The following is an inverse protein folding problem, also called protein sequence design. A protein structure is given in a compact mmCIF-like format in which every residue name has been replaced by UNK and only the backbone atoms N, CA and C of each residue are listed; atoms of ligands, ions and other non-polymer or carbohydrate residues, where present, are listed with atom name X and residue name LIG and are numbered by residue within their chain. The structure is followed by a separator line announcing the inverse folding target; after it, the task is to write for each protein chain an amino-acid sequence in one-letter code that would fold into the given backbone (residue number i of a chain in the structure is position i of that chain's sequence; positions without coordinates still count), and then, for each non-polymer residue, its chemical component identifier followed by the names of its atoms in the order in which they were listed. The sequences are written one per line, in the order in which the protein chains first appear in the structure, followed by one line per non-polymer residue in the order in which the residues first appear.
data_IF_592689981226
#
_entry.id   IF_592689981226
#
_cell.length_a   1.000
_cell.length_b   1.000
_cell.length_c   1.000
_cell.angle_alpha   90.00
_cell.angle_beta   90.00
_cell.angle_gamma   90.00
#
_symmetry.space_group_name_H-M   'P 1'
#
loop_
_entity.id
_entity.type
_entity.pdbx_description
1 polymer ?
#
# COMPACT_ATOMS: atom_id res chain seq x y z
N UNK A 1 6.89 -3.13 2.66
CA UNK A 1 7.33 -2.01 2.08
C UNK A 1 8.42 -1.68 0.94
N UNK A 2 9.50 -2.01 1.80
CA UNK A 2 10.71 -1.76 1.63
C UNK A 2 11.27 -1.89 -0.10
N UNK A 3 10.70 -3.25 -0.62
CA UNK A 3 11.14 -3.90 -2.38
C UNK A 3 10.49 -2.51 -2.87
N UNK A 4 9.24 -2.11 -2.78
CA UNK A 4 9.36 -1.06 -3.83
C UNK A 4 10.07 -0.06 -3.76
N UNK A 5 10.22 0.47 -2.30
CA UNK A 5 11.29 1.66 -2.63
C UNK A 5 12.27 1.79 -2.79
N UNK A 6 13.24 0.34 -2.81
CA UNK A 6 14.60 -0.17 -2.94
C UNK A 6 14.01 0.07 -4.73
N UNK A 7 12.85 -0.50 -5.42
CA UNK A 7 12.80 -0.46 -6.97
C UNK A 7 12.89 0.53 -7.40
N UNK A 8 12.53 1.91 -6.62
CA UNK A 8 12.09 3.33 -6.83
C UNK A 8 13.61 3.91 -6.71
N UNK A 9 14.69 3.53 -6.03
CA UNK A 9 15.78 4.17 -5.43
C UNK A 9 16.22 3.49 -6.74
N UNK A 10 16.54 2.70 -7.08
CA UNK A 10 17.44 1.67 -7.82
C UNK A 10 17.15 1.98 -9.39
N UNK A 11 15.65 2.11 -9.93
CA UNK A 11 15.35 2.21 -11.41
C UNK A 11 14.41 3.67 -11.59
N UNK A 12 14.35 4.49 -11.18
CA UNK A 12 13.43 6.02 -10.90
C UNK A 12 13.07 5.61 -11.91
N UNK A 13 13.78 5.81 -13.03
CA UNK A 13 13.42 6.40 -14.35
C UNK A 13 12.86 5.13 -15.16
N UNK A 14 12.16 4.33 -14.96
CA UNK A 14 11.94 2.56 -15.10
C UNK A 14 10.40 2.87 -14.63
N UNK A 15 9.88 3.65 -13.90
CA UNK A 15 8.58 3.28 -13.11
C UNK A 15 8.42 5.06 -12.82
N UNK A 16 6.87 4.75 -13.78
CA UNK A 16 6.03 6.03 -13.75
C UNK A 16 5.47 6.60 -13.22
N UNK A 17 5.03 5.44 -12.07
CA UNK A 17 3.99 5.86 -10.88
C UNK A 17 4.52 4.89 -9.75
N UNK A 18 4.46 5.11 -8.44
CA UNK A 18 4.46 3.82 -7.51
C UNK A 18 3.15 3.64 -6.30
N UNK A 19 1.97 2.77 -6.47
CA UNK A 19 1.48 2.80 -5.85
C UNK A 19 1.19 2.04 -4.24
N UNK A 20 1.08 2.72 -2.98
CA UNK A 20 1.02 2.40 -2.44
C UNK A 20 -0.24 2.27 -1.45
N UNK A 21 -0.96 0.91 -1.49
CA UNK A 21 -2.03 0.54 -0.47
C UNK A 21 -1.55 -0.14 1.16
N UNK A 22 -2.41 0.34 2.20
CA UNK A 22 -2.03 -0.57 3.35
C UNK A 22 -2.46 -1.77 3.45
N UNK A 23 -1.14 -2.94 3.66
CA UNK A 23 -1.50 -4.31 3.64
C UNK A 23 -2.37 -4.95 4.20
N UNK A 24 -2.74 -6.25 4.65
CA UNK A 24 -3.85 -6.58 5.26
C UNK A 24 -3.11 -7.21 6.68
N UNK A 25 -4.39 -6.38 7.81
CA UNK A 25 -4.65 -7.02 8.64
C UNK A 25 -5.91 -7.23 8.60
N UNK A 26 -6.62 -8.59 8.70
CA UNK A 26 -7.80 -9.23 8.33
C UNK A 26 -8.59 -9.11 9.62
N UNK A 27 -9.45 -8.38 9.81
CA UNK A 27 -10.55 -8.30 10.73
C UNK A 27 -11.50 -9.53 10.76
N UNK A 28 -11.48 -10.64 10.93
CA UNK A 28 -12.80 -11.76 10.94
C UNK A 28 -13.81 -11.10 11.17
N UNK A 29 -14.60 -10.03 11.59
CA UNK A 29 -15.81 -9.12 11.64
C UNK A 29 -16.68 -8.78 10.65
N UNK A 30 -15.45 -8.32 9.64
CA UNK A 30 -15.90 -7.37 8.18
C UNK A 30 -15.86 -8.56 6.84
N UNK A 31 -15.21 -9.72 7.55
CA UNK A 31 -15.29 -10.53 5.96
C UNK A 31 -16.12 -11.46 5.86
N UNK A 32 -16.46 -11.78 4.55
CA UNK A 32 -17.39 -13.11 4.27
C UNK A 32 -16.98 -14.02 4.93
N UNK A 33 -17.66 -14.90 5.07
CA UNK A 33 -17.13 -16.68 5.66
C UNK A 33 -16.27 -16.88 5.01
N UNK A 34 -16.79 -17.15 3.43
CA UNK A 34 -15.90 -17.90 2.51
C UNK A 34 -14.82 -17.25 2.60
N UNK A 35 -14.33 -16.08 2.52
CA UNK A 35 -13.39 -15.47 2.19
C UNK A 35 -12.27 -15.43 3.56
N UNK A 36 -13.11 -15.56 4.99
CA UNK A 36 -12.23 -15.78 5.88
C UNK A 36 -11.65 -17.48 5.71
N UNK A 37 -12.53 -18.09 5.19
CA UNK A 37 -12.27 -19.63 5.15
C UNK A 37 -10.82 -19.56 4.47
N UNK A 38 -11.40 -18.97 3.21
CA UNK A 38 -9.79 -19.45 2.20
C UNK A 38 -9.00 -18.77 2.70
N UNK A 39 -8.61 -17.30 3.63
CA UNK A 39 -7.25 -16.28 4.09
C UNK A 39 -6.84 -17.77 4.89
N UNK A 40 -7.46 -18.06 5.76
CA UNK A 40 -7.32 -19.06 7.18
C UNK A 40 -6.00 -20.29 6.62
N UNK A 41 -6.92 -20.61 5.07
CA UNK A 41 -6.19 -21.74 4.79
C UNK A 41 -5.04 -21.81 3.95
N UNK A 42 -4.91 -20.12 3.39
CA UNK A 42 -4.20 -20.06 2.19
C UNK A 42 -2.68 -18.93 2.78
N UNK A 43 -3.39 -18.57 4.21
CA UNK A 43 -2.37 -17.76 4.88
C UNK A 43 -0.89 -18.34 5.04
N UNK A 44 0.04 -18.33 4.38
CA UNK A 44 1.65 -19.06 4.72
C UNK A 44 2.18 -17.66 5.73
N UNK A 45 2.99 -18.42 6.15
CA UNK A 45 4.26 -17.50 7.28
C UNK A 45 4.98 -16.83 6.45
N UNK A 46 4.87 -15.43 6.50
CA UNK A 46 5.58 -14.33 5.84
C UNK A 46 6.55 -13.98 6.58
N UNK A 47 8.17 -14.19 6.70
CA UNK A 47 9.40 -13.36 7.23
C UNK A 47 8.98 -12.84 7.26
N UNK A 48 8.35 -11.38 7.38
CA UNK A 48 9.08 -9.99 7.61
C UNK A 48 10.53 -10.26 8.60
N UNK A 49 11.51 -9.86 7.45
CA UNK A 49 12.85 -10.14 8.31
C UNK A 49 12.48 -8.96 9.30
N UNK A 50 13.15 -8.82 10.03
CA UNK A 50 13.56 -7.85 10.94
C UNK A 50 13.58 -6.76 10.14
N UNK A 51 12.67 -5.47 11.35
CA UNK A 51 12.94 -4.10 10.42
C UNK A 51 14.70 -3.52 9.98
N UNK A 52 15.19 -4.09 11.22
CA UNK A 52 16.88 -3.62 11.33
C UNK A 52 17.23 -3.71 10.08
N UNK A 53 17.37 -5.45 10.07
CA UNK A 53 17.93 -5.57 8.78
C UNK A 53 17.47 -5.30 7.54
N UNK A 54 16.59 -4.93 7.19
CA UNK A 54 15.55 -4.50 5.82
C UNK A 54 16.16 -3.02 6.36
N UNK A 55 15.70 -2.06 7.00
CA UNK A 55 16.23 -0.65 6.53
C UNK A 55 17.91 -0.28 7.10
N UNK A 56 18.94 -1.11 7.49
CA UNK A 56 20.44 -1.19 7.38
C UNK A 56 20.99 -0.70 6.18
N UNK A 57 19.95 -1.42 5.20
CA UNK A 57 20.47 -1.31 3.22
C UNK A 57 19.79 -0.86 2.44
N UNK A 58 18.84 -0.04 2.92
CA UNK A 58 17.90 1.23 2.03
C UNK A 58 18.19 2.04 2.48
N UNK A 59 18.79 3.48 1.70
CA UNK A 59 19.18 4.49 2.40
C UNK A 59 18.52 4.88 0.78
N UNK A 60 17.17 5.85 0.98
CA UNK A 60 16.41 6.71 0.15
C UNK A 60 16.73 7.78 0.12
N UNK A 61 16.90 8.07 -1.10
CA UNK A 61 17.31 9.70 -1.98
C UNK A 61 16.31 10.56 -1.91
N UNK A 62 16.26 12.09 -2.12
CA UNK A 62 15.11 12.61 -2.63
C UNK A 62 15.41 12.40 -3.85
N UNK A 63 16.51 12.78 -4.85
CA UNK A 63 16.78 12.85 -6.23
C UNK A 63 16.38 11.17 -6.83
N UNK A 64 16.43 10.51 -6.62
CA UNK A 64 16.28 8.97 -6.85
C UNK A 64 14.72 8.92 -6.68
N UNK A 65 14.75 7.93 -5.43
CA UNK A 65 13.44 7.60 -4.89
C UNK A 65 12.07 8.08 -4.56
N UNK A 66 12.75 9.74 -4.39
CA UNK A 66 11.75 11.19 -4.45
C UNK A 66 11.43 11.79 -5.61
N UNK A 67 12.15 11.22 -6.78
CA UNK A 67 11.71 11.81 -7.99
C UNK A 67 10.88 10.66 -9.16
N UNK A 68 10.28 9.75 -8.26
CA UNK A 68 9.16 8.94 -8.94
C UNK A 68 7.66 9.18 -8.00
N UNK A 69 7.01 9.44 -8.65
CA UNK A 69 5.25 9.86 -8.31
C UNK A 69 4.81 9.03 -7.59
N UNK A 70 4.17 9.42 -6.56
CA UNK A 70 4.04 8.28 -5.82
C UNK A 70 1.93 8.07 -5.70
N UNK A 71 1.57 7.29 -5.60
CA UNK A 71 0.25 7.68 -5.30
C UNK A 71 -0.26 7.15 -3.72
N UNK A 72 -0.82 7.38 -3.03
CA UNK A 72 -1.16 6.54 -1.38
C UNK A 72 -2.91 6.26 -1.54
N UNK A 73 -3.08 5.14 -1.51
CA UNK A 73 -4.84 4.64 -1.15
C UNK A 73 -4.90 4.42 0.00
N UNK A 74 -5.73 5.31 0.41
CA UNK A 74 -6.42 4.75 1.89
C UNK A 74 -7.51 4.51 2.04
N UNK A 75 -7.75 3.35 2.98
CA UNK A 75 -9.41 2.65 3.16
C UNK A 75 -9.85 3.30 4.15
N UNK A 76 -10.51 3.63 3.82
CA UNK A 76 -11.56 4.66 4.90
C UNK A 76 -12.10 3.71 5.77
N UNK A 77 -12.19 2.76 6.10
CA UNK A 77 -12.44 1.79 6.97
C UNK A 77 -11.62 0.96 7.65
N UNK A 78 -10.31 0.90 7.73
CA UNK A 78 -9.30 0.18 8.03
C UNK A 78 -9.07 0.53 9.54
N UNK A 79 -9.44 -0.50 10.54
CA UNK A 79 -9.13 -0.47 11.52
C UNK A 79 -7.95 -1.18 11.98
N UNK A 80 -7.13 -1.40 11.59
CA UNK A 80 -5.98 -2.14 11.81
C UNK A 80 -4.35 -0.90 11.39
N UNK A 81 -4.65 0.23 10.86
CA UNK A 81 -3.63 1.12 10.86
C UNK A 81 -4.59 2.45 11.19
N UNK A 82 -4.34 3.01 12.28
CA UNK A 82 -5.07 4.11 12.87
C UNK A 82 -5.07 5.15 12.00
N UNK A 83 -6.13 5.87 11.99
CA UNK A 83 -6.39 7.36 10.75
C UNK A 83 -4.77 8.22 11.26
N UNK A 84 -4.80 8.00 12.13
CA UNK A 84 -3.44 9.09 12.92
C UNK A 84 -2.33 8.23 12.46
N UNK A 85 -1.81 7.10 12.45
CA UNK A 85 -0.69 6.63 12.14
C UNK A 85 -0.50 6.58 10.59
N UNK A 86 -1.92 6.51 9.79
CA UNK A 86 -2.01 7.10 8.33
C UNK A 86 -1.75 8.36 7.99
N UNK A 87 -2.00 9.52 8.96
CA UNK A 87 -2.23 10.64 8.75
C UNK A 87 -0.61 10.73 9.14
N UNK A 88 0.45 10.86 10.15
CA UNK A 88 1.71 11.10 10.83
C UNK A 88 2.81 10.33 9.21
N UNK A 89 2.41 9.19 8.97
CA UNK A 89 3.25 8.51 7.28
C UNK A 89 2.84 9.78 6.38
N UNK A 90 1.62 9.92 6.33
CA UNK A 90 1.59 11.05 5.28
C UNK A 90 2.08 12.60 5.30
N UNK A 91 2.51 12.59 6.43
CA UNK A 91 2.72 14.43 6.50
C UNK A 91 4.30 13.57 6.74
N UNK A 92 5.08 12.43 7.31
CA UNK A 92 6.48 12.34 7.23
C UNK A 92 7.16 12.62 6.02
N UNK A 93 6.36 11.66 4.98
CA UNK A 93 6.54 10.94 3.53
C UNK A 93 5.66 11.53 2.44
N UNK A 94 5.29 13.11 2.32
CA UNK A 94 4.11 13.19 1.50
C UNK A 94 4.25 12.51 0.23
N UNK A 95 3.63 12.44 -0.46
CA UNK A 95 2.94 11.33 -1.55
C UNK A 95 2.73 12.79 -2.36
N UNK A 96 2.40 11.94 -4.03
CA UNK A 96 2.19 12.85 -5.13
C UNK A 96 0.53 13.10 -4.76
N UNK A 97 -0.05 11.93 -5.00
CA UNK A 97 -1.45 11.73 -4.53
C UNK A 97 -2.25 11.39 -3.19
N UNK A 98 -3.15 11.29 -2.39
CA UNK A 98 -3.80 10.54 -1.95
C UNK A 98 -5.07 10.12 -1.86
N UNK A 99 -5.08 8.88 -2.85
CA UNK A 99 -7.14 8.85 -3.04
C UNK A 99 -7.71 7.93 -1.83
N UNK A 100 -9.12 8.16 -1.69
CA UNK A 100 -9.61 7.10 -0.46
C UNK A 100 -10.49 6.34 -1.22
N UNK A 101 -10.61 5.04 -0.86
CA UNK A 101 -11.58 3.95 -1.15
C UNK A 101 -12.86 4.43 0.14
N UNK A 102 -14.09 5.03 -0.12
CA UNK A 102 -15.21 4.98 1.06
C UNK A 102 -15.39 2.99 0.71
N UNK A 103 -15.59 3.15 2.45
CA UNK A 103 -16.54 1.61 2.05
C UNK A 103 -15.44 0.41 2.49
N UNK A 104 -14.70 1.07 2.20
CA UNK A 104 -13.32 -0.17 2.10
C UNK A 104 -12.86 -0.27 3.73
N UNK A 105 -12.88 -1.50 3.78
CA UNK A 105 -11.96 -2.48 4.74
C UNK A 105 -10.53 -2.29 4.39
N UNK A 106 -9.91 -3.16 5.57
CA UNK A 106 -8.56 -3.44 5.66
C UNK A 106 -8.03 -4.16 3.85
N UNK A 107 -8.90 -5.18 3.95
CA UNK A 107 -8.65 -5.56 2.05
C UNK A 107 -9.01 -4.99 1.13
N UNK A 108 -9.12 -3.90 1.07
CA UNK A 108 -9.25 -3.47 -0.45
C UNK A 108 -9.89 -4.11 -1.31
N UNK A 109 -8.75 -5.17 -1.89
CA UNK A 109 -8.72 -6.04 -2.82
C UNK A 109 -9.96 -6.98 -3.06
N UNK A 110 -10.26 -7.32 -1.58
CA UNK A 110 -11.67 -8.31 -1.45
C UNK A 110 -12.90 -7.32 -0.76
N UNK A 111 -12.80 -6.37 -0.47
CA UNK A 111 -13.79 -5.27 -0.16
C UNK A 111 -14.14 -4.79 -1.05
N UNK A 112 -13.88 -4.28 -2.18
CA UNK A 112 -13.84 -3.24 -2.76
C UNK A 112 -12.85 -3.41 -4.20
N UNK A 113 -12.87 -4.67 -4.80
CA UNK A 113 -12.27 -4.69 -6.27
C UNK A 113 -12.23 -4.28 -7.15
N UNK A 114 -13.64 -3.59 -7.55
CA UNK A 114 -14.19 -3.18 -8.72
C UNK A 114 -13.73 -1.60 -8.66
N UNK A 115 -14.02 -1.07 -7.50
CA UNK A 115 -13.51 0.32 -7.19
C UNK A 115 -12.22 0.75 -7.24
N UNK A 116 -11.25 -0.37 -6.34
CA UNK A 116 -9.86 -0.14 -6.64
C UNK A 116 -8.94 -0.45 -8.01
N UNK A 117 -9.69 -1.35 -8.76
CA UNK A 117 -9.57 -1.75 -10.41
C UNK A 117 -10.09 -0.26 -11.02
N UNK A 118 -10.87 0.38 -10.77
CA UNK A 118 -10.83 1.62 -11.16
C UNK A 118 -9.85 3.17 -11.50
N UNK A 119 -9.54 2.69 -9.91
CA UNK A 119 -8.18 3.44 -9.15
C UNK A 119 -7.25 3.28 -10.01
N UNK A 120 -7.05 2.20 -10.36
CA UNK A 120 -5.77 1.74 -10.88
C UNK A 120 -5.55 1.92 -12.04
N UNK A 121 -6.95 1.95 -13.03
CA UNK A 121 -7.21 2.79 -14.37
C UNK A 121 -7.23 3.94 -14.22
N UNK A 122 -7.64 4.86 -13.11
CA UNK A 122 -7.32 6.08 -13.34
C UNK A 122 -5.97 6.82 -13.41
N UNK A 123 -5.01 6.01 -12.57
CA UNK A 123 -3.76 6.25 -12.00
C UNK A 123 -2.74 5.68 -13.47
N UNK A 124 -2.82 5.05 -13.51
CA UNK A 124 -2.42 4.55 -15.03
C UNK A 124 -2.29 5.26 -16.13
N UNK A 125 -3.59 5.78 -16.30
CA UNK A 125 -4.07 6.99 -17.22
C UNK A 125 -3.57 8.32 -17.25
N UNK A 126 -3.59 8.86 -15.67
CA UNK A 126 -3.03 10.02 -15.78
C UNK A 126 -1.41 9.70 -15.29
N UNK A 127 -0.45 9.15 -15.06
CA UNK A 127 0.87 8.64 -15.58
C UNK A 127 1.27 7.86 -16.40
N UNK A 128 0.82 7.60 -17.26
CA UNK A 128 1.27 7.17 -18.76
C UNK A 128 2.17 7.96 -19.39
#
# INVERSE_FOLDING_TARGET
MPLVSKAMETFPEKISVAVFLGGPNIDATTVYTEDLALATTLVRPVYLYPAEEIFKEIVLSSKRYGSVRRVFIVAAENNALTKEFIKLMIEKNPPDEVKEIQGSDHVTMMSKPRQLFTTFLSIANKYS
#
